data_IF_260311959016
#
_entry.id   IF_260311959016
#
_cell.length_a   1.000
_cell.length_b   1.000
_cell.length_c   1.000
_cell.angle_alpha   90.00
_cell.angle_beta   90.00
_cell.angle_gamma   90.00
#
_symmetry.space_group_name_H-M   'P 1'
#
loop_
_entity.id
_entity.type
_entity.pdbx_description
1 polymer ?
#
# COMPACT_ATOMS: atom_id res chain seq x y z
N UNK A 1 15.43 55.16 14.30
CA UNK A 1 15.05 54.70 15.31
C UNK A 1 15.77 53.44 15.79
N UNK A 2 16.40 53.65 16.96
CA UNK A 2 17.17 52.79 17.69
C UNK A 2 16.62 51.17 17.65
N UNK A 3 17.00 50.22 17.35
CA UNK A 3 17.41 49.24 18.65
C UNK A 3 18.60 48.22 18.41
N UNK A 4 18.99 47.96 19.80
CA UNK A 4 20.12 47.07 20.09
C UNK A 4 19.98 45.55 19.88
N UNK A 5 21.10 45.30 19.61
CA UNK A 5 20.80 43.92 20.36
C UNK A 5 22.66 43.35 20.93
N UNK A 6 23.54 43.11 21.68
CA UNK A 6 24.60 42.59 22.03
C UNK A 6 25.27 41.27 21.52
N UNK A 7 25.84 40.96 21.04
CA UNK A 7 26.79 39.84 21.05
C UNK A 7 27.80 39.88 22.28
N UNK A 8 27.19 38.25 23.32
CA UNK A 8 28.03 37.83 24.02
C UNK A 8 28.71 36.58 23.71
N UNK A 9 29.78 36.53 24.05
CA UNK A 9 30.66 35.49 23.57
C UNK A 9 31.33 34.57 24.93
N UNK A 10 30.33 33.11 25.30
CA UNK A 10 30.48 32.47 26.18
C UNK A 10 31.68 31.15 25.61
N UNK A 11 32.39 30.68 26.19
CA UNK A 11 33.53 29.75 25.83
C UNK A 11 32.94 28.44 26.37
N UNK A 12 32.93 27.39 25.66
CA UNK A 12 32.38 26.21 26.63
C UNK A 12 33.68 25.18 26.17
N UNK A 13 33.86 24.77 28.05
CA UNK A 13 35.38 24.01 28.01
C UNK A 13 34.85 22.37 27.33
N UNK A 14 35.91 21.42 26.90
CA UNK A 14 35.66 20.45 26.92
C UNK A 14 36.10 19.18 27.76
N UNK A 15 35.11 18.76 28.57
CA UNK A 15 35.45 17.46 29.27
C UNK A 15 34.86 16.40 28.78
N UNK A 16 36.66 15.07 28.31
CA UNK A 16 36.38 14.17 27.61
C UNK A 16 36.25 12.85 28.56
N UNK A 17 35.48 12.11 28.94
CA UNK A 17 35.14 10.75 29.81
C UNK A 17 35.68 9.41 28.96
N UNK A 18 36.85 8.42 29.85
CA UNK A 18 37.91 7.59 29.12
C UNK A 18 36.30 6.26 29.64
N UNK A 19 35.91 5.31 28.48
CA UNK A 19 36.26 4.03 29.16
C UNK A 19 36.72 3.26 29.34
N UNK A 20 36.27 2.48 30.84
CA UNK A 20 37.23 1.58 31.55
C UNK A 20 36.98 0.27 31.15
N UNK A 21 38.17 -0.47 30.74
CA UNK A 21 38.12 -1.86 30.26
C UNK A 21 38.00 -2.96 31.53
N UNK A 22 37.20 -4.09 31.19
CA UNK A 22 37.22 -4.76 32.04
C UNK A 22 36.85 -6.16 31.66
N UNK A 23 38.12 -7.18 30.83
CA UNK A 23 38.63 -8.52 30.75
C UNK A 23 37.61 -9.91 30.94
N UNK A 24 37.72 -10.57 29.50
CA UNK A 24 37.56 -12.01 29.56
C UNK A 24 37.70 -12.48 30.66
N UNK A 25 36.77 -13.99 31.01
CA UNK A 25 37.34 -15.47 31.61
C UNK A 25 36.22 -16.35 31.56
N UNK A 26 36.66 -17.37 30.33
CA UNK A 26 35.49 -18.66 30.49
C UNK A 26 35.97 -19.46 30.92
N UNK A 27 35.10 -20.00 31.86
CA UNK A 27 35.16 -21.65 32.40
C UNK A 27 34.21 -22.55 32.00
N UNK A 28 34.40 -23.76 31.06
CA UNK A 28 33.88 -24.48 31.08
C UNK A 28 33.42 -25.46 32.29
N UNK A 29 31.96 -26.27 32.39
CA UNK A 29 31.94 -27.20 33.45
C UNK A 29 30.85 -27.12 33.76
N UNK A 30 29.56 -27.82 33.62
CA UNK A 30 29.51 -29.57 33.45
C UNK A 30 28.46 -29.92 32.43
N UNK A 31 28.47 -30.90 31.57
CA UNK A 31 27.19 -31.71 31.51
C UNK A 31 27.41 -32.93 32.35
N UNK A 32 26.15 -33.15 32.86
CA UNK A 32 25.44 -34.74 32.73
C UNK A 32 24.26 -34.40 33.71
N UNK A 33 23.80 -35.18 33.00
CA UNK A 33 22.15 -35.91 32.59
C UNK A 33 21.01 -35.95 33.69
N UNK A 34 19.79 -35.42 32.78
CA UNK A 34 18.68 -35.64 33.11
C UNK A 34 17.71 -36.25 32.12
N UNK A 35 17.87 -37.71 32.10
CA UNK A 35 16.29 -38.50 31.27
C UNK A 35 15.06 -37.93 31.15
N UNK A 36 14.72 -37.71 29.90
CA UNK A 36 13.19 -38.69 29.72
C UNK A 36 12.09 -38.33 30.13
N UNK A 37 11.65 -36.98 29.98
CA UNK A 37 10.31 -37.09 29.91
C UNK A 37 9.71 -36.72 28.57
N UNK A 38 9.13 -37.81 27.58
CA UNK A 38 8.33 -37.32 26.60
C UNK A 38 6.50 -37.00 27.21
N UNK A 39 7.00 -35.78 27.60
CA UNK A 39 5.51 -34.88 27.79
C UNK A 39 5.19 -34.38 26.52
N UNK A 40 3.92 -34.55 26.00
CA UNK A 40 3.23 -34.24 24.94
C UNK A 40 3.45 -32.78 25.42
N UNK A 41 4.25 -31.93 24.81
CA UNK A 41 3.70 -30.25 24.86
C UNK A 41 3.11 -30.17 24.39
N UNK A 42 1.88 -29.95 24.68
CA UNK A 42 0.49 -29.21 24.61
C UNK A 42 0.95 -27.81 23.50
N UNK A 43 0.72 -27.54 22.10
CA UNK A 43 1.20 -26.50 21.72
C UNK A 43 0.58 -25.31 21.80
N UNK A 44 0.60 -24.59 22.87
CA UNK A 44 0.22 -23.49 22.86
C UNK A 44 1.02 -22.39 22.31
N UNK A 45 0.79 -22.30 21.06
CA UNK A 45 1.15 -21.63 20.07
C UNK A 45 0.40 -19.99 20.52
N UNK A 46 1.47 -19.14 20.77
CA UNK A 46 1.57 -17.85 21.26
C UNK A 46 0.22 -17.41 20.40
N UNK A 47 -0.52 -15.98 21.17
CA UNK A 47 -1.44 -15.51 20.13
C UNK A 47 -1.03 -14.88 19.22
N UNK A 48 0.39 -14.69 18.91
CA UNK A 48 0.71 -13.90 17.70
C UNK A 48 0.57 -15.03 16.56
N UNK A 49 1.31 -16.30 16.45
CA UNK A 49 1.35 -17.07 16.38
C UNK A 49 0.16 -18.30 15.48
N UNK A 50 -0.76 -17.59 16.27
CA UNK A 50 -2.06 -18.42 15.63
C UNK A 50 -2.62 -17.09 14.45
N UNK A 51 -2.78 -15.98 15.10
CA UNK A 51 -3.07 -14.85 14.21
C UNK A 51 -2.02 -14.86 12.50
N UNK A 52 -1.44 -15.09 12.43
CA UNK A 52 -0.04 -15.20 11.38
C UNK A 52 -0.61 -16.43 10.83
N UNK A 53 -0.66 -17.65 11.51
CA UNK A 53 -1.20 -18.97 10.51
C UNK A 53 -2.48 -18.49 10.20
N UNK A 54 -3.60 -18.10 10.59
CA UNK A 54 -4.80 -17.30 10.34
C UNK A 54 -5.10 -16.35 8.98
N UNK A 55 -4.49 -15.49 9.19
CA UNK A 55 -3.94 -14.17 8.25
C UNK A 55 -3.52 -15.18 7.31
N UNK A 56 -2.00 -15.67 7.11
CA UNK A 56 -1.78 -16.42 6.08
C UNK A 56 -2.50 -17.35 5.42
N UNK A 57 -3.32 -18.11 6.50
CA UNK A 57 -4.04 -19.07 5.48
C UNK A 57 -5.14 -17.81 4.74
N UNK A 58 -5.89 -17.05 5.06
CA UNK A 58 -6.68 -16.28 4.74
C UNK A 58 -6.16 -15.64 3.23
N UNK A 59 -5.15 -15.15 3.82
CA UNK A 59 -4.24 -14.84 2.15
C UNK A 59 -4.08 -15.74 1.34
N UNK A 60 -3.50 -17.03 1.44
CA UNK A 60 -3.77 -17.89 0.64
C UNK A 60 -4.49 -18.14 -0.23
N UNK A 61 -6.15 -18.14 0.76
CA UNK A 61 -7.19 -18.73 0.12
C UNK A 61 -8.26 -17.67 -1.01
N UNK A 62 -7.76 -16.43 -0.03
CA UNK A 62 -8.59 -15.35 -0.71
C UNK A 62 -8.19 -14.61 -1.47
N UNK A 63 -6.51 -14.23 -1.45
CA UNK A 63 -5.99 -13.53 -2.35
C UNK A 63 -4.57 -13.95 -2.97
N UNK A 64 -4.93 -15.16 -3.92
CA UNK A 64 -3.57 -15.99 -4.33
C UNK A 64 -2.87 -15.20 -5.52
N UNK A 65 -1.52 -15.35 -4.65
CA UNK A 65 -0.26 -14.29 -5.43
C UNK A 65 -0.26 -13.13 -4.82
N UNK A 66 -0.99 -13.15 -3.82
CA UNK A 66 -0.17 -11.75 -2.68
C UNK A 66 0.93 -12.28 -2.35
N UNK A 67 1.65 -11.26 -2.31
CA UNK A 67 3.43 -11.25 -1.94
C UNK A 67 3.22 -9.83 -0.81
N UNK A 68 4.43 -10.02 -0.05
CA UNK A 68 5.11 -8.97 1.23
C UNK A 68 5.12 -7.76 0.23
N UNK A 69 5.51 -6.88 0.94
CA UNK A 69 5.69 -5.83 0.64
C UNK A 69 7.42 -5.00 0.16
N UNK A 70 7.91 -6.12 0.87
CA UNK A 70 9.49 -5.92 0.46
C UNK A 70 10.20 -6.95 -0.81
N UNK A 71 9.12 -8.36 -1.00
CA UNK A 71 9.34 -9.17 -2.02
C UNK A 71 8.44 -8.24 -3.03
N UNK A 72 7.42 -7.08 -2.98
CA UNK A 72 7.20 -7.09 -4.11
C UNK A 72 8.07 -6.35 -4.75
N UNK A 73 8.64 -5.03 -3.48
CA UNK A 73 9.59 -4.09 -4.13
C UNK A 73 10.58 -4.68 -5.15
N UNK A 74 11.10 -5.79 -4.40
CA UNK A 74 12.74 -6.32 -4.96
C UNK A 74 12.22 -6.70 -6.49
N UNK A 75 11.07 -7.32 -6.78
CA UNK A 75 10.37 -7.87 -7.85
C UNK A 75 10.11 -6.87 -8.95
N UNK A 76 9.70 -5.79 -8.62
CA UNK A 76 9.65 -4.54 -9.32
C UNK A 76 10.53 -4.14 -10.01
N UNK A 77 11.60 -3.97 -8.70
CA UNK A 77 12.55 -3.45 -9.02
C UNK A 77 13.67 -3.74 -10.01
N UNK A 78 13.57 -5.77 -10.05
CA UNK A 78 13.95 -6.48 -10.81
C UNK A 78 13.64 -6.49 -12.26
N UNK A 79 12.18 -6.44 -12.56
CA UNK A 79 11.66 -6.24 -13.97
C UNK A 79 11.80 -5.04 -14.49
N UNK A 80 11.88 -4.09 -13.39
CA UNK A 80 12.10 -2.76 -14.19
C UNK A 80 13.20 -2.06 -14.77
N UNK A 81 14.38 -2.69 -14.37
CA UNK A 81 15.70 -2.66 -14.45
C UNK A 81 15.92 -2.41 -16.00
N UNK A 82 15.15 -3.60 -16.46
CA UNK A 82 15.91 -3.44 -17.98
C UNK A 82 14.76 -2.65 -18.80
N UNK A 83 14.35 -2.09 -18.26
CA UNK A 83 13.18 -1.00 -19.09
C UNK A 83 13.84 0.37 -18.70
N UNK A 84 15.02 0.78 -17.87
CA UNK A 84 15.78 1.44 -17.53
C UNK A 84 15.31 2.51 -16.25
N UNK A 85 14.79 1.73 -15.12
CA UNK A 85 13.97 2.35 -14.09
C UNK A 85 15.05 1.71 -13.06
N UNK A 86 15.91 2.68 -12.97
CA UNK A 86 16.92 2.74 -11.62
C UNK A 86 16.48 3.60 -10.43
N UNK A 87 17.14 3.57 -9.47
CA UNK A 87 16.97 4.32 -7.53
C UNK A 87 16.92 5.74 -8.66
N UNK A 88 17.80 6.64 -9.19
CA UNK A 88 18.49 7.68 -8.81
C UNK A 88 17.61 8.27 -10.89
N UNK A 89 16.79 7.41 -11.16
CA UNK A 89 16.23 7.87 -12.26
C UNK A 89 14.71 7.62 -12.51
N UNK A 90 13.57 7.44 -11.23
CA UNK A 90 12.28 6.86 -11.24
C UNK A 90 12.03 7.50 -10.54
N UNK A 91 10.65 8.81 -10.78
CA UNK A 91 10.11 9.19 -9.73
C UNK A 91 8.97 7.67 -8.77
N UNK A 92 8.19 7.98 -8.16
CA UNK A 92 7.36 6.85 -7.60
C UNK A 92 5.97 7.99 -7.26
N UNK A 93 5.47 7.45 -7.59
CA UNK A 93 3.79 8.10 -7.31
C UNK A 93 2.85 6.42 -6.77
N UNK A 94 2.14 6.93 -5.83
CA UNK A 94 1.20 6.51 -5.51
C UNK A 94 -0.17 6.63 -5.50
N UNK A 95 -1.31 6.03 -5.78
CA UNK A 95 -2.53 6.24 -5.77
C UNK A 95 -3.76 5.15 -4.74
N UNK A 96 -3.31 5.45 -3.13
CA UNK A 96 -3.80 4.24 -2.34
C UNK A 96 -4.60 5.31 -1.40
N UNK A 97 -5.54 4.46 -0.80
CA UNK A 97 -6.68 4.82 0.05
C UNK A 97 -5.76 5.91 0.86
N UNK A 98 -6.37 7.18 1.74
CA UNK A 98 -6.28 7.87 2.86
C UNK A 98 -6.23 7.19 4.26
N UNK A 99 -6.73 6.35 4.54
CA UNK A 99 -6.25 5.73 5.79
C UNK A 99 -4.85 4.66 5.69
N UNK A 100 -4.87 5.39 6.95
CA UNK A 100 -2.91 5.13 7.79
C UNK A 100 -2.71 3.92 7.62
N UNK A 101 -3.41 2.89 7.29
CA UNK A 101 -2.77 1.67 7.72
C UNK A 101 -2.05 1.19 6.14
N UNK A 102 -2.24 2.32 5.27
CA UNK A 102 -1.59 2.00 3.67
C UNK A 102 -0.27 2.64 3.37
N UNK A 103 0.10 3.76 4.58
CA UNK A 103 1.58 4.25 4.72
C UNK A 103 2.08 3.13 4.51
N UNK A 104 2.67 1.73 5.52
CA UNK A 104 3.86 0.94 5.15
C UNK A 104 3.99 0.66 3.67
N UNK A 105 3.21 0.35 2.61
CA UNK A 105 3.83 0.22 1.47
C UNK A 105 4.30 1.68 0.64
N UNK A 106 3.81 2.60 1.20
CA UNK A 106 4.52 4.32 0.58
C UNK A 106 5.94 4.04 0.53
N UNK A 107 6.12 3.62 2.41
CA UNK A 107 7.31 3.62 3.16
C UNK A 107 8.36 2.66 2.36
N UNK A 108 7.74 1.59 1.90
CA UNK A 108 8.75 0.59 0.71
C UNK A 108 9.49 1.23 0.08
N UNK A 109 8.65 1.72 -0.69
CA UNK A 109 8.90 2.40 -2.20
C UNK A 109 10.31 3.62 -2.33
N UNK A 110 9.47 4.72 -1.21
CA UNK A 110 10.37 5.68 -0.54
C UNK A 110 11.29 5.44 -0.24
N UNK A 111 11.92 4.59 0.68
CA UNK A 111 13.15 4.18 1.57
C UNK A 111 14.16 3.50 0.02
N UNK A 112 13.58 3.44 -0.78
CA UNK A 112 14.44 2.55 -2.53
C UNK A 112 14.60 3.69 -3.25
N UNK A 113 13.72 4.33 -3.61
CA UNK A 113 13.24 5.41 -4.62
C UNK A 113 13.65 7.04 -4.36
N UNK A 114 13.43 7.11 -2.70
CA UNK A 114 13.67 8.33 -2.45
C UNK A 114 12.16 9.22 -2.52
N UNK A 115 11.95 10.02 -3.40
CA UNK A 115 10.41 10.96 -3.29
C UNK A 115 9.52 10.38 -3.49
N UNK A 116 8.50 10.24 -3.37
CA UNK A 116 7.10 10.37 -3.86
C UNK A 116 6.18 11.23 -4.28
N UNK A 117 5.37 10.86 -4.97
CA UNK A 117 3.83 11.95 -5.04
C UNK A 117 2.85 11.30 -4.64
N UNK A 118 1.99 11.71 -4.18
CA UNK A 118 0.38 11.06 -3.87
C UNK A 118 -0.47 11.57 -4.90
N UNK A 119 -0.91 10.48 -5.39
CA UNK A 119 -2.69 10.63 -6.34
C UNK A 119 -3.34 10.69 -6.09
N UNK A 120 -3.52 9.62 -4.65
CA UNK A 120 -4.98 9.00 -4.36
C UNK A 120 -5.57 9.65 -3.82
N UNK A 121 -6.67 9.13 -2.83
CA UNK A 121 -7.67 9.41 -2.20
C UNK A 121 -8.39 8.52 -1.01
N UNK A 122 -9.99 8.47 -1.01
CA UNK A 122 -10.71 7.88 -0.66
C UNK A 122 -10.96 6.49 -1.62
N UNK A 123 -11.05 5.26 -0.90
CA UNK A 123 -10.57 4.33 -1.34
C UNK A 123 -9.67 3.66 -2.47
N UNK A 124 -8.90 4.24 -2.57
CA UNK A 124 -7.40 4.49 -4.12
C UNK A 124 -7.80 4.68 -5.06
N UNK A 125 -8.91 5.66 -5.19
CA UNK A 125 -9.07 6.75 -6.56
C UNK A 125 -7.85 7.41 -6.98
N UNK A 126 -7.23 7.36 -8.08
CA UNK A 126 -6.55 8.49 -8.21
C UNK A 126 -6.99 9.71 -8.55
N UNK A 127 -7.61 10.49 -7.49
CA UNK A 127 -8.59 11.59 -7.67
C UNK A 127 -7.53 12.94 -8.25
N UNK A 128 -6.51 12.65 -7.67
CA UNK A 128 -5.66 14.23 -8.07
C UNK A 128 -5.42 14.22 -9.96
N UNK A 129 -6.13 13.13 -10.86
CA UNK A 129 -6.50 13.42 -11.66
C UNK A 129 -5.30 13.83 -12.98
N UNK A 130 -5.69 13.85 -13.93
CA UNK A 130 -4.67 14.56 -15.52
C UNK A 130 -4.12 15.62 -15.00
N UNK A 131 -4.36 16.67 -14.19
CA UNK A 131 -3.53 18.10 -13.54
C UNK A 131 -2.35 17.23 -12.47
N UNK A 132 -2.82 16.22 -11.43
CA UNK A 132 -1.95 15.92 -10.65
C UNK A 132 -0.78 15.09 -11.07
N UNK A 133 -1.37 14.13 -12.15
CA UNK A 133 -0.03 13.57 -13.40
C UNK A 133 1.00 14.38 -13.61
N UNK A 134 0.33 15.18 -14.02
CA UNK A 134 1.23 16.22 -14.54
C UNK A 134 1.80 16.89 -14.25
N UNK A 135 1.72 17.51 -12.98
CA UNK A 135 2.54 18.09 -11.69
C UNK A 135 3.52 16.82 -11.53
N UNK A 136 2.84 15.35 -11.15
CA UNK A 136 3.60 14.77 -10.70
C UNK A 136 5.35 14.48 -12.07
N UNK A 137 4.52 14.34 -13.28
CA UNK A 137 5.40 14.12 -14.81
C UNK A 137 6.37 15.60 -14.44
N UNK A 138 6.32 16.20 -14.53
CA UNK A 138 7.51 17.72 -14.07
C UNK A 138 8.57 17.94 -13.25
N UNK A 139 8.19 16.86 -12.03
CA UNK A 139 9.16 16.26 -10.86
C UNK A 139 9.94 14.80 -11.07
N UNK A 140 9.84 13.88 -12.48
CA UNK A 140 10.84 13.42 -12.85
C UNK A 140 12.02 13.41 -13.13
N UNK A 141 13.31 13.01 -12.51
CA UNK A 141 14.55 13.35 -12.93
C UNK A 141 14.54 13.33 -14.46
N UNK A 142 15.87 14.26 -15.13
CA UNK A 142 15.61 14.38 -16.09
C UNK A 142 16.08 13.49 -17.16
N UNK A 143 15.56 13.04 -17.94
CA UNK A 143 15.02 11.74 -19.13
C UNK A 143 15.05 10.42 -17.99
N UNK A 144 14.83 10.90 -16.68
CA UNK A 144 13.89 9.70 -16.13
C UNK A 144 12.88 9.01 -16.55
N UNK A 145 12.04 7.74 -15.40
CA UNK A 145 10.84 7.48 -15.89
C UNK A 145 9.99 7.84 -14.82
N UNK A 146 8.64 7.36 -14.62
CA UNK A 146 7.77 7.20 -13.22
C UNK A 146 6.97 5.99 -12.92
N UNK A 147 7.28 5.44 -12.07
CA UNK A 147 6.53 4.14 -11.67
C UNK A 147 5.14 4.73 -10.48
N UNK A 148 3.88 3.96 -11.23
CA UNK A 148 2.62 4.43 -10.48
C UNK A 148 2.01 2.96 -9.61
N UNK A 149 2.14 3.33 -8.47
CA UNK A 149 1.82 1.79 -7.58
C UNK A 149 0.23 2.41 -7.00
N UNK A 150 -0.63 1.71 -7.53
CA UNK A 150 -1.86 1.78 -6.99
C UNK A 150 -2.99 0.69 -7.27
N UNK A 151 -3.76 0.97 -6.45
CA UNK A 151 -4.92 0.00 -6.01
C UNK A 151 -6.06 0.54 -4.76
N UNK A 152 -6.81 -0.60 -4.21
CA UNK A 152 -8.00 -0.22 -3.19
C UNK A 152 -7.08 -1.06 -2.39
N UNK A 153 -7.76 -1.37 -1.52
CA UNK A 153 -7.08 -1.61 0.06
C UNK A 153 -7.77 -2.72 0.71
N UNK A 154 -7.89 -3.56 1.65
CA UNK A 154 -8.53 -4.62 2.34
C UNK A 154 -7.86 -4.63 3.37
N UNK A 155 -8.36 -5.34 4.91
CA UNK A 155 -8.16 -5.35 6.09
C UNK A 155 -7.86 -7.03 6.04
N UNK A 156 -7.66 -7.64 6.51
CA UNK A 156 -7.20 -8.94 7.33
C UNK A 156 -6.82 -9.26 8.83
N UNK A 157 -7.77 -9.47 9.69
CA UNK A 157 -7.35 -9.16 11.11
C UNK A 157 -6.67 -10.54 11.51
N UNK A 158 -6.23 -10.55 12.50
CA UNK A 158 -5.72 -11.69 13.46
C UNK A 158 -6.55 -13.14 13.49
N UNK A 159 -7.84 -13.26 13.23
CA UNK A 159 -8.50 -14.43 13.05
C UNK A 159 -8.97 -14.80 11.76
N UNK A 160 -8.13 -14.34 10.83
CA UNK A 160 -8.54 -14.07 9.26
C UNK A 160 -9.45 -13.33 8.91
N UNK A 161 -10.15 -12.74 9.38
CA UNK A 161 -11.09 -11.91 8.95
C UNK A 161 -10.82 -10.84 7.80
N UNK A 162 -11.58 -11.03 6.91
CA UNK A 162 -11.41 -10.06 5.64
C UNK A 162 -12.64 -9.25 5.95
N UNK A 163 -11.66 -7.82 5.42
CA UNK A 163 -12.94 -6.06 5.62
C UNK A 163 -12.54 -6.11 7.05
N UNK A 164 -11.59 -5.91 7.64
CA UNK A 164 -10.80 -5.27 8.77
C UNK A 164 -10.21 -5.64 9.62
N UNK A 165 -9.33 -4.73 10.11
CA UNK A 165 -7.76 -5.12 10.52
C UNK A 165 -7.77 -4.59 11.96
N UNK A 166 -7.25 -5.25 13.22
CA UNK A 166 -6.27 -4.10 14.18
C UNK A 166 -5.57 -3.18 14.23
N UNK A 167 -6.26 -1.83 15.03
CA UNK A 167 -5.67 -0.46 15.14
C UNK A 167 -4.92 -0.30 16.25
N UNK A 168 -3.81 0.12 15.92
CA UNK A 168 -3.60 0.63 17.24
C UNK A 168 -4.05 1.87 17.81
N UNK A 169 -3.87 1.30 19.51
CA UNK A 169 -4.89 1.88 20.42
C UNK A 169 -6.30 1.66 21.05
N UNK A 170 -7.08 0.66 19.58
CA UNK A 170 -8.35 0.34 19.47
C UNK A 170 -8.38 -0.60 19.82
N UNK A 171 -9.59 -0.81 21.08
CA UNK A 171 -10.32 -2.61 21.06
C UNK A 171 -10.97 -3.08 20.46
N UNK A 172 -11.81 -2.35 19.43
CA UNK A 172 -12.75 -2.94 18.34
C UNK A 172 -12.21 -1.91 16.92
N UNK A 173 -11.62 -3.77 16.12
CA UNK A 173 -11.74 -3.17 14.61
C UNK A 173 -12.71 -2.54 14.25
N UNK A 174 -12.33 -1.43 13.19
CA UNK A 174 -13.31 -0.90 12.44
C UNK A 174 -13.65 -1.85 11.28
N UNK A 175 -14.03 -1.41 9.98
CA UNK A 175 -13.96 -1.62 8.57
C UNK A 175 -12.29 -0.85 8.25
N UNK A 176 -12.23 -1.50 7.22
CA UNK A 176 -10.98 -1.87 6.16
C UNK A 176 -11.05 -2.46 4.73
N UNK A 177 -10.99 -1.34 3.55
CA UNK A 177 -10.89 -0.23 3.80
C UNK A 177 -12.57 0.56 4.19
N UNK A 178 -12.66 1.43 4.97
CA UNK A 178 -13.67 2.15 5.27
C UNK A 178 -14.82 2.32 4.16
N UNK A 179 -14.06 3.28 3.43
CA UNK A 179 -14.67 3.99 2.09
C UNK A 179 -15.00 3.08 1.64
N UNK A 180 -14.89 1.90 0.94
CA UNK A 180 -15.43 0.69 0.25
C UNK A 180 -16.46 0.36 0.86
N UNK A 181 -16.48 0.46 1.94
CA UNK A 181 -17.11 -1.02 2.85
C UNK A 181 -18.36 -0.13 3.04
N UNK A 182 -18.27 1.35 3.10
CA UNK A 182 -19.35 2.52 3.40
C UNK A 182 -20.28 2.08 2.02
N UNK A 183 -19.60 2.63 0.93
CA UNK A 183 -19.98 2.68 -0.45
C UNK A 183 -20.73 1.16 -0.75
N UNK A 184 -20.07 0.09 -0.64
CA UNK A 184 -21.06 -1.32 -0.12
C UNK A 184 -22.06 -1.05 0.30
N UNK A 185 -22.43 -0.48 1.43
CA UNK A 185 -23.93 -0.55 2.12
C UNK A 185 -24.55 0.33 1.28
N UNK A 186 -23.95 1.45 0.64
CA UNK A 186 -24.75 2.09 0.06
C UNK A 186 -25.54 1.63 -1.66
N UNK A 187 -24.63 0.55 -1.71
CA UNK A 187 -25.14 0.00 -3.29
C UNK A 187 -25.98 -0.80 -3.03
N UNK A 188 -26.09 -1.59 -1.70
CA UNK A 188 -27.10 -2.65 -1.44
C UNK A 188 -28.55 -1.90 -1.22
N UNK A 189 -28.69 -1.12 -0.46
CA UNK A 189 -29.99 -0.36 -0.16
C UNK A 189 -30.70 0.19 -1.46
N UNK A 190 -29.64 0.74 -2.53
CA UNK A 190 -30.17 1.15 -4.08
C UNK A 190 -31.03 -0.13 -4.93
N UNK A 191 -29.80 -1.63 -4.44
CA UNK A 191 -30.21 -2.57 -5.28
C UNK A 191 -31.70 -2.62 -4.27
N UNK A 192 -31.55 -3.27 -3.05
CA UNK A 192 -33.10 -3.42 -2.34
C UNK A 192 -34.48 -2.54 -2.29
N UNK A 193 -33.86 -1.28 -3.42
CA UNK A 193 -34.86 -0.01 -3.54
C UNK A 193 -35.05 0.49 -1.62
N UNK A 194 -34.20 0.55 -1.39
CA UNK A 194 -34.60 1.84 -0.11
C UNK A 194 -33.57 2.69 0.10
N UNK A 195 -32.94 2.87 -1.54
CA UNK A 195 -32.60 4.99 -1.29
C UNK A 195 -32.39 4.80 -3.22
N UNK A 196 -32.56 5.93 -3.42
CA UNK A 196 -31.61 6.69 -4.90
C UNK A 196 -30.77 6.62 -5.25
N UNK A 197 -30.33 6.14 -6.45
CA UNK A 197 -29.09 6.34 -6.93
C UNK A 197 -28.82 7.81 -6.94
N UNK A 198 -27.79 8.42 -6.51
CA UNK A 198 -27.21 9.42 -6.28
C UNK A 198 -26.31 10.10 -7.31
N UNK A 199 -26.90 11.35 -7.44
CA UNK A 199 -26.02 11.78 -8.71
C UNK A 199 -24.96 12.60 -8.67
N UNK A 200 -23.48 12.67 -9.75
CA UNK A 200 -22.67 13.51 -9.73
C UNK A 200 -22.60 14.25 -8.05
N UNK A 201 -21.25 14.47 -7.98
CA UNK A 201 -21.39 15.42 -6.69
C UNK A 201 -21.51 16.72 -7.10
N UNK A 202 -22.52 17.30 -6.31
CA UNK A 202 -22.63 19.04 -6.63
C UNK A 202 -21.77 19.95 -5.43
N UNK A 203 -21.23 19.53 -4.42
CA UNK A 203 -20.17 20.20 -3.66
C UNK A 203 -18.63 19.51 -3.47
N UNK A 204 -18.14 19.69 -2.99
CA UNK A 204 -16.35 19.24 -2.82
C UNK A 204 -16.21 18.72 -1.39
N UNK A 205 -17.09 19.04 -0.54
CA UNK A 205 -17.56 18.82 1.22
C UNK A 205 -17.18 17.01 1.04
N UNK A 206 -18.11 16.32 0.49
CA UNK A 206 -18.13 14.74 0.30
C UNK A 206 -17.84 13.92 -1.02
N UNK A 207 -17.50 14.89 -2.00
CA UNK A 207 -17.31 14.14 -3.63
C UNK A 207 -16.68 13.21 -4.11
N UNK A 208 -15.94 13.04 -2.99
CA UNK A 208 -14.67 11.61 -2.88
C UNK A 208 -15.47 10.26 -3.05
N UNK A 209 -16.35 10.35 -1.45
CA UNK A 209 -17.45 9.30 -0.92
C UNK A 209 -18.81 8.97 -2.43
N UNK A 210 -19.00 10.29 -2.97
CA UNK A 210 -19.80 10.12 -3.50
C UNK A 210 -19.60 9.66 -4.94
N UNK A 211 -18.47 10.15 -5.48
CA UNK A 211 -17.39 9.42 -6.29
C UNK A 211 -17.23 7.86 -6.00
N UNK A 212 -16.68 7.37 -4.87
CA UNK A 212 -16.70 6.08 -4.91
C UNK A 212 -17.74 5.33 -5.12
N UNK A 213 -19.18 5.48 -4.38
CA UNK A 213 -20.34 4.88 -4.36
C UNK A 213 -20.99 5.07 -5.54
N UNK A 214 -20.66 5.98 -6.83
CA UNK A 214 -21.42 6.00 -7.89
C UNK A 214 -20.29 4.64 -8.89
N UNK A 215 -19.35 5.14 -8.75
CA UNK A 215 -17.87 4.47 -9.33
C UNK A 215 -18.39 2.43 -9.27
N UNK A 216 -19.25 2.21 -7.98
CA UNK A 216 -19.54 1.11 -7.46
C UNK A 216 -20.65 0.58 -7.83
N UNK A 217 -21.64 1.24 -8.54
CA UNK A 217 -22.36 0.92 -8.69
C UNK A 217 -22.82 -0.25 -9.73
N UNK A 218 -22.25 -0.10 -10.65
CA UNK A 218 -21.95 -0.84 -11.77
C UNK A 218 -21.71 -2.48 -11.38
N UNK A 219 -21.24 -2.65 -10.27
CA UNK A 219 -20.59 -3.88 -9.65
C UNK A 219 -21.26 -4.28 -8.06
N UNK A 220 -22.35 -3.41 -8.03
CA UNK A 220 -23.35 -3.53 -6.90
C UNK A 220 -24.11 -4.58 -6.66
N UNK A 221 -24.51 -5.47 -7.60
CA UNK A 221 -24.64 -7.09 -7.37
C UNK A 221 -24.06 -7.69 -7.54
N UNK A 222 -22.54 -7.76 -7.80
CA UNK A 222 -21.13 -9.00 -8.37
C UNK A 222 -21.10 -8.66 -6.45
N UNK A 223 -20.91 -7.27 -5.82
CA UNK A 223 -20.63 -7.21 -4.69
C UNK A 223 -21.92 -8.14 -3.59
N UNK A 224 -22.86 -7.33 -3.78
CA UNK A 224 -24.31 -7.37 -2.56
C UNK A 224 -24.40 -9.47 -2.72
N UNK A 225 -24.38 -10.26 -3.85
CA UNK A 225 -24.43 -11.65 -3.46
C UNK A 225 -23.41 -12.07 -3.57
N UNK A 226 -22.43 -11.90 -3.78
CA UNK A 226 -20.80 -12.35 -3.27
C UNK A 226 -21.13 -13.67 -2.26
N UNK A 227 -20.54 -14.80 -2.37
CA UNK A 227 -20.45 -15.64 -0.52
C UNK A 227 -19.82 -14.75 0.07
N UNK A 228 -18.50 -14.45 -0.55
CA UNK A 228 -18.17 -13.61 0.60
C UNK A 228 -17.64 -12.07 -0.06
N UNK A 229 -18.58 -11.19 0.40
CA UNK A 229 -18.52 -9.35 -0.02
C UNK A 229 -17.10 -8.89 0.38
N UNK A 230 -16.91 -9.52 1.17
CA UNK A 230 -15.59 -8.73 1.92
C UNK A 230 -14.19 -8.79 1.15
N UNK A 231 -13.98 -10.10 0.31
CA UNK A 231 -13.32 -10.70 -0.46
C UNK A 231 -13.43 -9.93 -2.01
N UNK A 232 -14.96 -10.35 -2.35
CA UNK A 232 -14.63 -9.42 -3.53
C UNK A 232 -14.76 -7.61 -3.96
N UNK A 233 -15.22 -7.03 -2.83
CA UNK A 233 -15.36 -5.65 -2.68
C UNK A 233 -14.05 -4.96 -3.45
N UNK A 234 -12.62 -4.93 -2.37
CA UNK A 234 -11.63 -4.66 -3.27
C UNK A 234 -11.25 -5.12 -4.97
N UNK A 235 -11.54 -6.19 -5.13
CA UNK A 235 -11.77 -6.42 -6.91
C UNK A 235 -12.71 -5.94 -7.62
N UNK A 236 -13.92 -5.78 -7.28
CA UNK A 236 -14.78 -5.17 -7.63
C UNK A 236 -14.19 -3.50 -7.66
N UNK A 237 -13.44 -2.92 -6.85
CA UNK A 237 -12.97 -1.55 -6.67
C UNK A 237 -11.67 -1.16 -7.51
N UNK A 238 -10.95 -2.25 -7.51
CA UNK A 238 -9.82 -2.25 -8.39
C UNK A 238 -9.97 -1.76 -9.93
N UNK A 239 -11.22 -2.33 -10.51
CA UNK A 239 -12.02 -1.76 -12.04
C UNK A 239 -12.02 -0.43 -12.13
N UNK A 240 -12.72 0.13 -11.39
CA UNK A 240 -12.80 1.45 -11.79
C UNK A 240 -11.50 2.41 -11.19
N UNK A 241 -11.03 1.77 -10.54
CA UNK A 241 -9.20 2.54 -10.56
C UNK A 241 -8.35 2.47 -11.08
N UNK A 242 -8.37 1.05 -12.18
CA UNK A 242 -7.42 0.93 -13.32
C UNK A 242 -7.88 1.57 -14.62
N UNK A 243 -9.35 1.60 -14.92
CA UNK A 243 -9.98 2.18 -15.43
C UNK A 243 -9.78 4.05 -15.14
N UNK A 244 -9.36 4.49 -14.43
CA UNK A 244 -9.49 5.95 -14.36
C UNK A 244 -8.16 6.12 -14.22
N UNK A 245 -7.27 5.62 -14.11
CA UNK A 245 -5.73 5.49 -14.19
C UNK A 245 -5.08 5.22 -15.44
N UNK A 246 -5.76 4.18 -16.00
CA UNK A 246 -5.61 4.13 -17.91
C UNK A 246 -6.10 5.44 -18.57
N UNK A 247 -7.34 6.04 -18.21
CA UNK A 247 -7.57 7.17 -18.23
C UNK A 247 -6.79 8.54 -18.24
N UNK A 248 -6.35 8.81 -17.08
CA UNK A 248 -5.56 9.85 -16.70
C UNK A 248 -4.27 9.69 -17.62
N UNK A 249 -3.45 8.30 -17.61
CA UNK A 249 -2.25 8.36 -18.15
C UNK A 249 -2.45 8.39 -19.85
N UNK A 250 -3.29 7.70 -20.56
CA UNK A 250 -3.55 7.98 -21.85
C UNK A 250 -4.16 9.93 -21.65
N UNK A 251 -4.12 10.39 -21.15
CA UNK A 251 -4.53 11.73 -20.95
C UNK A 251 -3.30 12.25 -21.12
N UNK A 252 -2.20 12.19 -20.12
CA UNK A 252 -1.35 12.88 -19.51
C UNK A 252 -0.02 12.18 -19.55
N UNK A 253 0.47 11.09 -20.62
CA UNK A 253 1.62 10.88 -21.06
C UNK A 253 2.75 11.59 -21.64
N UNK A 254 2.00 12.29 -22.46
CA UNK A 254 3.03 13.09 -23.19
C UNK A 254 3.77 14.67 -22.34
N UNK A 255 3.10 14.59 -21.25
CA UNK A 255 3.85 15.32 -19.78
C UNK A 255 4.88 15.01 -19.65
N UNK A 256 5.66 13.38 -19.54
CA UNK A 256 6.62 13.02 -19.54
C UNK A 256 7.83 13.67 -20.70
N UNK A 257 9.16 13.47 -20.00
CA UNK A 257 9.89 13.54 -21.27
C UNK A 257 10.11 12.44 -22.41
N UNK A 258 10.34 13.23 -23.61
CA UNK A 258 10.48 12.72 -25.26
C UNK A 258 10.59 11.41 -24.80
N UNK A 259 11.47 10.78 -24.33
CA UNK A 259 12.18 9.31 -23.81
C UNK A 259 11.28 8.40 -22.64
N UNK A 260 11.09 9.48 -21.60
CA UNK A 260 10.49 8.97 -20.51
C UNK A 260 9.37 7.66 -20.77
N UNK A 261 9.27 7.01 -19.24
CA UNK A 261 8.35 5.46 -19.61
C UNK A 261 7.27 6.00 -18.10
N UNK A 262 5.78 5.21 -17.92
CA UNK A 262 5.55 4.85 -17.06
C UNK A 262 5.21 3.33 -16.96
N UNK A 263 5.88 3.02 -15.79
CA UNK A 263 5.80 1.80 -15.28
C UNK A 263 4.07 1.91 -14.37
N UNK A 264 3.37 1.01 -14.78
CA UNK A 264 1.89 0.60 -14.52
C UNK A 264 2.06 -0.46 -13.45
N UNK A 265 1.81 0.02 -11.62
CA UNK A 265 1.66 -1.62 -10.78
C UNK A 265 0.38 -1.28 -10.14
N UNK A 266 -0.78 -2.09 -10.49
CA UNK A 266 -1.84 -1.89 -10.16
C UNK A 266 -2.44 -3.35 -9.64
N UNK A 267 -2.74 -3.00 -8.00
CA UNK A 267 -3.20 -4.17 -7.51
C UNK A 267 -3.95 -4.22 -5.89
N UNK A 268 -4.35 -4.81 -5.44
CA UNK A 268 -4.94 -5.16 -4.03
C UNK A 268 -3.75 -5.10 -3.21
N UNK A 269 -3.81 -3.59 -2.00
CA UNK A 269 -3.23 -4.08 -0.95
C UNK A 269 -3.89 -4.41 0.07
N UNK A 270 -3.35 -5.53 0.96
CA UNK A 270 -3.57 -6.20 1.87
C UNK A 270 -3.58 -5.56 3.35
N UNK A 271 -3.88 -5.11 3.93
CA UNK A 271 -3.66 -4.72 5.19
C UNK A 271 -3.67 -5.85 6.51
N UNK A 272 -2.41 -6.16 7.41
CA UNK A 272 -2.45 -7.32 8.23
C UNK A 272 -2.07 -6.53 9.85
N UNK A 273 -2.61 -7.36 10.98
CA UNK A 273 -2.30 -6.91 12.34
C UNK A 273 -1.24 -6.53 12.59
N UNK A 274 -0.35 -5.43 13.16
CA UNK A 274 0.56 -5.17 13.58
C UNK A 274 2.09 -6.12 14.29
N UNK A 275 2.82 -6.37 13.34
CA UNK A 275 4.01 -7.54 13.85
C UNK A 275 3.76 -8.26 12.47
N UNK A 276 2.95 -8.25 11.35
CA UNK A 276 2.95 -9.11 10.30
C UNK A 276 3.45 -8.08 9.37
N UNK A 277 3.80 -8.89 8.44
CA UNK A 277 4.03 -7.83 7.25
C UNK A 277 2.79 -8.17 6.32
N UNK A 278 2.47 -6.24 5.77
CA UNK A 278 1.24 -5.98 4.70
C UNK A 278 1.32 -6.86 2.87
N UNK A 279 0.67 -7.15 2.49
CA UNK A 279 0.80 -7.84 1.13
C UNK A 279 0.58 -6.69 0.27
N UNK A 280 0.59 -7.54 -1.27
CA UNK A 280 0.11 -6.71 -1.85
C UNK A 280 -0.13 -7.53 -3.46
N UNK A 281 -1.31 -7.68 -3.86
CA UNK A 281 -1.91 -8.70 -5.04
C UNK A 281 -1.95 -7.87 -6.89
N UNK A 282 -0.79 -8.14 -7.54
CA UNK A 282 -0.29 -7.71 -8.40
C UNK A 282 -1.49 -7.75 -9.46
N UNK A 283 -2.30 -7.10 -9.81
CA UNK A 283 -3.19 -7.39 -11.29
C UNK A 283 -3.41 -6.98 -12.11
N UNK A 284 -2.52 -5.54 -12.46
CA UNK A 284 -1.50 -5.05 -13.70
C UNK A 284 0.31 -4.87 -13.46
N UNK A 285 0.58 -5.23 -14.04
CA UNK A 285 2.37 -4.57 -14.36
C UNK A 285 2.71 -4.46 -15.72
N UNK A 286 2.80 -3.35 -16.31
CA UNK A 286 3.31 -3.49 -17.68
C UNK A 286 4.21 -1.51 -17.38
N UNK A 287 4.47 -1.48 -18.90
CA UNK A 287 5.66 -0.13 -19.35
C UNK A 287 4.70 0.28 -20.64
N UNK A 288 4.58 1.68 -20.16
CA UNK A 288 4.41 2.17 -21.15
C UNK A 288 5.41 3.49 -21.93
N UNK A 289 5.29 4.86 -23.03
CA UNK A 289 6.31 5.48 -23.58
C UNK A 289 5.19 6.57 -23.05
N UNK A 290 6.12 7.48 -23.43
CA UNK A 290 5.21 9.13 -23.30
C UNK A 290 4.04 9.39 -23.95
N UNK A 291 3.64 8.59 -25.25
CA UNK A 291 2.97 8.00 -26.27
C UNK A 291 2.09 7.36 -25.92
N UNK A 292 1.80 6.56 -24.68
CA UNK A 292 0.89 5.86 -24.05
C UNK A 292 0.99 4.66 -25.18
N UNK A 293 2.02 4.18 -25.80
CA UNK A 293 1.96 3.06 -26.23
C UNK A 293 2.43 1.55 -25.05
N UNK A 294 2.07 0.81 -25.11
CA UNK A 294 2.38 -0.44 -24.35
C UNK A 294 3.57 -0.68 -25.19
N UNK A 295 4.89 -1.03 -24.07
CA UNK A 295 6.46 -1.33 -24.62
C UNK A 295 6.61 -3.02 -23.60
N UNK A 296 6.10 -3.41 -22.76
CA UNK A 296 5.63 -4.98 -22.44
C UNK A 296 4.55 -4.73 -20.92
N UNK A 297 3.85 -6.02 -21.08
CA UNK A 297 2.58 -6.44 -20.49
C UNK A 297 2.96 -7.65 -19.66
N UNK A 298 3.88 -7.79 -19.94
CA UNK A 298 4.49 -9.85 -19.61
C UNK A 298 4.93 -9.49 -18.70
N UNK A 299 5.08 -8.57 -17.49
CA UNK A 299 5.22 -8.18 -16.17
C UNK A 299 5.10 -9.08 -15.21
N UNK A 300 3.76 -9.35 -15.00
CA UNK A 300 2.85 -10.27 -14.46
C UNK A 300 3.07 -11.84 -13.92
N UNK A 301 3.43 -12.65 -15.44
CA UNK A 301 3.73 -13.74 -15.06
C UNK A 301 4.96 -14.05 -14.58
N UNK A 302 5.75 -13.27 -13.98
CA UNK A 302 7.07 -13.61 -13.46
C UNK A 302 6.97 -12.95 -12.03
N UNK A 303 5.76 -12.61 -11.54
CA UNK A 303 5.56 -11.77 -10.69
C UNK A 303 4.81 -12.92 -9.47
N UNK A 304 5.12 -14.39 -9.95
CA UNK A 304 5.08 -15.77 -9.13
C UNK A 304 6.36 -16.29 -8.72
#
# INVERSE_FOLDING_TARGET
MKFLLSALLLIASTEALVPAERTRRQTFGDIAAASAGFGLVGSNSSPAFAAEMDTKKTLRDSFPGAMPNDMLLERVGLKLIRSGFTKDTTLVASSLCSDEVNRPLEDTFLKYYGNHFSMGGLAGFPFSGVTGFAAMASHIPDNGNCLLVYGPHVGVNGEGKVGTVERKGQQKSGACCGSAVAASRYLKQVIDGDADQMGPPSAALDAQQAYVSNMLLPYASEITYAKDPMVVLPYATFKPIDGMMNKIVAAASSKIGPNGKVALLGGLQINTPEGLSDYFLPLRFEVRDSSNKLLSDDLLDIMV
#
